data_IF_500762586141
#
_entry.id   IF_500762586141
#
_cell.length_a   1.000
_cell.length_b   1.000
_cell.length_c   1.000
_cell.angle_alpha   90.00
_cell.angle_beta   90.00
_cell.angle_gamma   90.00
#
_symmetry.space_group_name_H-M   'P 1'
#
loop_
_entity.id
_entity.type
_entity.pdbx_description
1 polymer ?
#
# COMPACT_ATOMS: atom_id res chain seq x y z
N UNK A 1 12.94 10.61 -32.78
CA UNK A 1 13.71 11.02 -31.79
C UNK A 1 12.90 10.06 -30.47
N UNK A 2 14.41 9.23 -29.79
CA UNK A 2 14.17 9.02 -28.52
C UNK A 2 14.12 9.95 -27.81
N UNK A 3 12.62 9.61 -26.77
CA UNK A 3 12.62 10.18 -25.52
C UNK A 3 12.91 9.35 -24.57
N UNK A 4 13.84 9.31 -24.12
CA UNK A 4 14.51 9.01 -22.92
C UNK A 4 13.02 9.17 -21.55
N UNK A 5 12.36 7.61 -21.62
CA UNK A 5 11.34 7.46 -20.78
C UNK A 5 11.99 7.59 -18.99
N UNK A 6 11.89 8.62 -18.24
CA UNK A 6 12.14 8.65 -16.76
C UNK A 6 11.47 8.47 -15.77
N UNK A 7 12.00 7.18 -15.22
CA UNK A 7 11.18 6.51 -14.11
C UNK A 7 11.18 7.74 -12.86
N UNK A 8 10.20 7.95 -11.73
CA UNK A 8 10.09 8.70 -10.57
C UNK A 8 11.58 8.46 -10.13
N UNK A 9 11.88 9.47 -9.29
CA UNK A 9 12.78 9.07 -8.16
C UNK A 9 12.42 7.68 -7.09
N UNK A 10 13.20 6.81 -6.85
CA UNK A 10 13.00 5.75 -5.83
C UNK A 10 11.81 5.23 -6.51
N UNK A 11 11.59 4.52 -7.88
CA UNK A 11 11.07 3.95 -8.55
C UNK A 11 11.72 2.64 -8.33
N UNK A 12 10.64 1.43 -8.24
CA UNK A 12 10.53 0.17 -8.09
C UNK A 12 9.60 -1.13 -8.23
N UNK A 13 10.18 -2.10 -8.85
CA UNK A 13 8.33 -3.43 -8.58
C UNK A 13 8.63 -3.59 -7.42
N UNK A 14 7.41 -3.75 -6.50
CA UNK A 14 7.24 -4.45 -5.30
C UNK A 14 6.48 -5.85 -5.91
N UNK A 15 5.79 -6.12 -6.45
CA UNK A 15 4.97 -7.32 -6.87
C UNK A 15 5.42 -7.16 -8.98
N UNK A 16 6.60 -7.92 -9.17
CA UNK A 16 6.77 -7.92 -10.87
C UNK A 16 5.45 -7.92 -11.74
N UNK A 17 4.98 -6.68 -12.42
CA UNK A 17 3.68 -6.70 -13.38
C UNK A 17 2.66 -6.22 -12.55
N UNK A 18 2.96 -6.31 -11.40
CA UNK A 18 1.62 -5.76 -10.38
C UNK A 18 1.65 -4.85 -9.44
N UNK A 19 2.76 -4.56 -8.85
CA UNK A 19 2.51 -3.58 -7.87
C UNK A 19 3.90 -2.74 -7.69
N UNK A 20 4.05 -1.30 -8.16
CA UNK A 20 5.26 -0.63 -7.99
C UNK A 20 5.30 0.18 -6.88
N UNK A 21 6.21 1.02 -6.40
CA UNK A 21 6.19 2.15 -5.56
C UNK A 21 7.08 3.30 -6.18
N UNK A 22 7.15 4.26 -5.74
CA UNK A 22 7.93 5.62 -6.09
C UNK A 22 7.79 6.56 -5.31
N UNK A 23 8.73 7.77 -5.29
CA UNK A 23 8.68 9.06 -5.19
C UNK A 23 7.62 9.58 -5.52
N UNK A 24 6.96 10.99 -5.31
CA UNK A 24 5.90 11.89 -5.98
C UNK A 24 5.90 11.85 -7.19
N UNK A 25 5.61 11.69 -8.33
CA UNK A 25 5.38 11.54 -9.50
C UNK A 25 5.30 13.30 -10.17
N UNK A 26 6.49 13.48 -10.92
CA UNK A 26 6.27 14.79 -11.85
C UNK A 26 5.69 14.73 -13.26
N UNK A 27 5.66 15.75 -13.97
CA UNK A 27 5.46 15.99 -15.68
C UNK A 27 6.23 14.77 -16.48
N UNK A 28 7.47 15.26 -15.90
CA UNK A 28 9.08 14.71 -16.02
C UNK A 28 8.91 12.92 -16.28
N UNK A 29 7.77 12.62 -15.48
CA UNK A 29 7.56 10.90 -15.47
C UNK A 29 6.44 10.44 -15.97
N UNK A 30 5.57 11.42 -16.34
CA UNK A 30 4.05 10.85 -16.66
C UNK A 30 4.35 9.90 -18.12
N UNK A 31 5.22 10.39 -18.88
CA UNK A 31 5.49 9.63 -20.00
C UNK A 31 6.20 7.94 -19.77
N UNK A 32 6.64 8.17 -18.90
CA UNK A 32 6.87 6.72 -18.13
C UNK A 32 6.42 6.01 -17.62
N UNK A 33 5.20 6.43 -17.04
CA UNK A 33 4.08 6.23 -16.01
C UNK A 33 3.32 5.66 -17.19
N UNK A 34 2.82 6.03 -18.05
CA UNK A 34 1.91 5.67 -19.43
C UNK A 34 2.65 4.22 -19.57
N UNK A 35 3.87 3.84 -19.31
CA UNK A 35 4.10 2.18 -20.11
C UNK A 35 4.07 1.62 -19.12
N UNK A 36 3.61 1.54 -18.05
CA UNK A 36 3.40 0.63 -16.61
C UNK A 36 1.70 0.63 -16.76
N UNK A 37 0.93 1.10 -17.82
CA UNK A 37 -0.22 0.74 -18.15
C UNK A 37 -1.40 0.82 -16.81
N UNK A 38 -1.05 1.76 -15.85
CA UNK A 38 -1.44 1.58 -14.19
C UNK A 38 -2.99 1.56 -14.28
N UNK A 39 -3.77 1.08 -13.60
CA UNK A 39 -5.00 0.80 -13.31
C UNK A 39 -5.43 1.81 -12.23
N UNK A 40 -4.42 1.66 -11.48
CA UNK A 40 -4.59 2.71 -9.85
C UNK A 40 -3.56 3.25 -9.50
N UNK A 41 -3.62 4.26 -8.45
CA UNK A 41 -2.59 4.92 -7.91
C UNK A 41 -2.71 4.92 -6.37
N UNK A 42 -2.19 4.46 -5.50
CA UNK A 42 -2.36 4.84 -3.74
C UNK A 42 -1.38 6.16 -3.64
N UNK A 43 -1.78 7.43 -3.42
CA UNK A 43 -1.26 8.19 -2.87
C UNK A 43 -1.40 8.62 -1.39
N UNK A 44 -0.19 8.14 -0.31
CA UNK A 44 -0.34 8.04 1.16
C UNK A 44 0.14 9.54 1.77
N UNK A 45 -0.27 10.38 1.29
CA UNK A 45 0.03 12.16 1.74
C UNK A 45 -1.38 12.80 1.93
N UNK A 46 -1.48 13.81 2.77
CA UNK A 46 -3.04 14.62 3.17
C UNK A 46 -3.07 15.18 1.86
N UNK A 47 -1.51 15.73 1.33
CA UNK A 47 -1.35 17.40 0.31
C UNK A 47 -2.22 16.62 -0.97
N UNK A 48 -3.16 17.82 -1.64
CA UNK A 48 -3.87 17.61 -2.73
C UNK A 48 -2.39 17.53 -4.10
N UNK A 49 -3.34 16.85 -4.76
CA UNK A 49 -2.68 17.05 -6.31
C UNK A 49 -2.38 18.06 -7.05
N UNK A 50 -1.12 17.87 -7.51
CA UNK A 50 -0.91 19.27 -8.29
C UNK A 50 -2.18 19.15 -9.74
N UNK A 51 -2.37 19.80 -10.43
CA UNK A 51 -3.92 20.04 -11.34
C UNK A 51 -2.43 19.00 -12.64
N UNK A 52 -1.94 19.09 -13.09
CA UNK A 52 -1.30 18.13 -13.90
C UNK A 52 -1.18 17.03 -13.54
N UNK A 53 -1.12 16.33 -12.22
CA UNK A 53 -1.10 15.36 -11.66
C UNK A 53 -2.69 14.41 -11.65
N UNK A 54 -3.59 15.18 -11.23
CA UNK A 54 -4.85 15.03 -11.39
C UNK A 54 -5.58 14.49 -12.64
N UNK A 55 -5.11 16.04 -13.50
CA UNK A 55 -5.60 15.29 -15.55
C UNK A 55 -4.61 13.98 -15.85
N UNK A 56 -3.36 13.97 -15.54
CA UNK A 56 -2.93 12.94 -15.94
C UNK A 56 -3.59 11.49 -15.33
N UNK A 57 -3.93 11.53 -14.23
CA UNK A 57 -4.62 10.49 -13.42
C UNK A 57 -5.86 10.41 -14.43
N UNK A 58 -6.62 11.12 -14.61
CA UNK A 58 -8.05 11.37 -15.53
C UNK A 58 -8.06 10.87 -17.02
N UNK A 59 -7.01 11.37 -17.42
CA UNK A 59 -6.99 10.72 -18.99
C UNK A 59 -6.18 9.96 -19.43
N UNK A 60 -5.68 9.38 -18.02
CA UNK A 60 -5.28 7.70 -18.34
C UNK A 60 -6.19 6.59 -17.73
N UNK A 61 -7.41 6.76 -17.39
CA UNK A 61 -8.43 6.12 -16.49
C UNK A 61 -8.12 5.79 -15.09
N UNK A 62 -6.40 6.16 -14.63
CA UNK A 62 -6.61 6.11 -13.74
C UNK A 62 -6.97 6.11 -12.25
N UNK A 63 -7.86 4.96 -11.74
CA UNK A 63 -7.96 5.33 -9.94
C UNK A 63 -7.53 6.09 -9.32
N UNK A 64 -7.46 6.92 -8.56
CA UNK A 64 -7.20 7.28 -7.38
C UNK A 64 -7.47 6.82 -6.24
N UNK A 65 -6.72 6.41 -5.21
CA UNK A 65 -6.74 5.85 -3.82
C UNK A 65 -5.73 6.80 -3.15
N UNK A 66 -6.55 7.60 -1.93
CA UNK A 66 -5.99 8.35 -0.85
C UNK A 66 -5.91 7.77 0.37
N UNK A 67 -4.65 7.44 0.78
CA UNK A 67 -5.07 7.16 2.42
C UNK A 67 -3.43 8.06 3.22
N UNK A 68 -4.28 8.81 4.03
CA UNK A 68 -3.07 9.55 4.70
C UNK A 68 -2.36 8.91 6.24
N UNK A 69 -1.36 8.28 5.49
CA UNK A 69 -0.01 8.17 6.35
C UNK A 69 0.39 8.81 7.07
N UNK A 70 0.46 9.27 8.84
CA UNK A 70 1.04 10.17 9.40
C UNK A 70 2.49 10.08 9.41
N UNK A 71 3.15 10.93 9.17
CA UNK A 71 4.61 10.57 9.27
C UNK A 71 5.32 10.16 11.03
N UNK A 72 6.11 9.06 11.17
CA UNK A 72 6.52 8.60 12.24
C UNK A 72 8.37 9.49 12.82
N UNK A 73 8.05 11.03 13.20
CA UNK A 73 9.01 11.71 13.04
C UNK A 73 9.96 11.82 14.27
N UNK A 74 8.83 11.85 15.25
CA UNK A 74 9.48 11.97 16.59
C UNK A 74 8.87 10.62 17.77
N UNK A 75 7.42 10.20 17.11
CA UNK A 75 6.54 9.44 18.12
C UNK A 75 6.09 8.47 16.67
N UNK A 76 5.70 7.39 17.01
CA UNK A 76 5.31 6.44 15.99
C UNK A 76 3.81 6.68 16.05
N UNK A 77 3.28 7.72 15.01
CA UNK A 77 1.94 8.32 14.70
C UNK A 77 1.12 7.05 13.74
N UNK A 78 1.39 6.63 12.66
CA UNK A 78 1.17 5.62 12.08
C UNK A 78 -0.15 4.46 12.95
N UNK A 79 -0.90 4.60 12.84
CA UNK A 79 -2.13 3.33 13.81
C UNK A 79 -1.98 2.44 12.67
N UNK A 80 -2.65 0.83 13.25
CA UNK A 80 -2.91 0.13 12.91
C UNK A 80 -4.56 0.08 11.91
N UNK A 81 -5.08 0.64 11.95
CA UNK A 81 -6.36 1.02 11.52
C UNK A 81 -6.04 2.26 9.84
N UNK A 82 -5.14 2.68 9.81
CA UNK A 82 -4.33 3.63 9.20
C UNK A 82 -3.97 2.57 8.03
N UNK A 83 -3.11 1.44 8.66
CA UNK A 83 -2.55 1.10 7.59
C UNK A 83 -3.30 -0.15 7.20
N UNK A 84 -4.35 -0.59 7.63
CA UNK A 84 -5.69 -1.39 7.57
C UNK A 84 -6.10 -1.24 6.04
N UNK A 85 -6.42 -0.02 5.97
CA UNK A 85 -6.53 1.02 5.15
C UNK A 85 -5.70 0.87 3.71
N UNK A 86 -4.67 1.36 4.00
CA UNK A 86 -3.44 1.27 2.86
C UNK A 86 -3.60 -0.28 2.35
N UNK A 87 -3.37 -1.09 3.14
CA UNK A 87 -3.40 -2.37 2.68
C UNK A 87 -4.53 -3.17 2.18
N UNK A 88 -5.75 -2.82 2.31
CA UNK A 88 -6.98 -2.95 1.93
C UNK A 88 -6.94 -2.75 0.25
N UNK A 89 -6.10 -1.57 0.19
CA UNK A 89 -6.48 -0.92 -1.44
C UNK A 89 -5.20 -1.99 -2.50
N UNK A 90 -4.32 -2.26 -1.32
CA UNK A 90 -2.60 -2.93 -2.25
C UNK A 90 -3.32 -4.99 -2.00
N UNK A 91 -3.79 -5.01 -1.06
CA UNK A 91 -4.01 -6.43 -1.46
C UNK A 91 -5.17 -6.70 -2.53
N UNK A 92 -6.32 -5.63 -3.07
CA UNK A 92 -7.52 -5.93 -3.78
C UNK A 92 -6.75 -5.96 -5.28
N UNK A 93 -5.86 -7.30 -5.99
CA UNK A 93 -5.86 -7.39 -7.33
C UNK A 93 -6.78 -6.76 -8.54
N UNK A 94 -8.25 -6.11 -7.58
CA UNK A 94 -9.17 -5.68 -9.00
C UNK A 94 -8.43 -3.89 -9.58
N UNK A 95 -7.11 -3.49 -8.21
CA UNK A 95 -6.39 -2.59 -8.46
C UNK A 95 -5.30 -2.70 -9.40
N UNK A 96 -5.41 -3.52 -9.88
CA UNK A 96 -3.39 -3.66 -10.89
C UNK A 96 -3.76 -3.71 -12.17
N UNK A 97 -2.37 -2.95 -12.47
CA UNK A 97 -1.19 -2.39 -12.05
C UNK A 97 -1.29 -1.31 -11.13
N UNK A 98 -0.60 -1.66 -10.34
CA UNK A 98 -0.82 -0.43 -8.92
C UNK A 98 0.34 0.37 -8.42
N UNK A 99 0.72 1.68 -8.50
CA UNK A 99 1.64 2.41 -8.01
C UNK A 99 1.47 3.25 -6.27
N UNK A 100 2.25 2.54 -5.91
CA UNK A 100 2.40 3.41 -4.48
C UNK A 100 3.09 4.55 -4.09
N UNK A 101 2.92 5.53 -3.78
CA UNK A 101 3.61 6.37 -3.40
C UNK A 101 3.58 7.38 -2.21
N UNK A 102 4.42 8.76 -1.95
CA UNK A 102 4.44 9.61 -1.35
C UNK A 102 5.04 10.46 -1.40
N UNK A 103 5.64 11.80 -0.53
CA UNK A 103 6.75 12.82 -1.04
C UNK A 103 7.96 12.07 -1.42
N UNK A 104 8.69 10.75 -0.86
CA UNK A 104 9.77 10.56 -1.52
C UNK A 104 9.63 9.10 -1.60
N UNK A 105 9.17 8.37 -1.48
CA UNK A 105 8.60 6.92 -1.54
C UNK A 105 9.86 6.02 -0.43
N UNK A 106 9.96 6.83 1.06
CA UNK A 106 10.71 6.35 1.71
C UNK A 106 9.38 5.78 2.69
N UNK A 107 9.73 7.07 3.91
CA UNK A 107 9.27 6.32 5.22
C UNK A 107 7.21 5.61 4.97
N UNK A 108 6.78 6.33 4.58
CA UNK A 108 4.82 6.22 4.15
C UNK A 108 4.79 4.82 3.42
N UNK A 109 5.46 5.26 1.73
CA UNK A 109 5.09 3.70 1.33
C UNK A 109 6.54 2.69 1.42
N UNK A 110 7.44 2.77 2.31
CA UNK A 110 8.28 2.11 2.76
C UNK A 110 7.75 0.95 4.46
N UNK A 111 6.58 1.94 5.00
CA UNK A 111 5.62 0.91 5.78
C UNK A 111 4.70 0.45 5.80
N UNK A 112 3.66 0.67 4.26
CA UNK A 112 3.02 0.03 3.32
C UNK A 112 3.48 -1.25 2.76
N UNK A 113 4.39 -1.10 1.89
CA UNK A 113 5.27 -2.19 1.49
C UNK A 113 5.79 -3.32 2.29
N UNK A 114 6.32 -3.18 3.33
CA UNK A 114 6.88 -3.67 4.15
C UNK A 114 5.87 -4.64 4.89
N UNK A 115 4.99 -3.85 5.52
CA UNK A 115 3.48 -4.17 5.60
C UNK A 115 2.99 -5.22 5.23
N UNK A 116 2.60 -4.83 4.17
CA UNK A 116 2.45 -6.18 2.50
C UNK A 116 3.23 -7.22 2.64
N UNK A 117 4.32 -7.52 3.17
CA UNK A 117 5.33 -7.85 2.64
C UNK A 117 5.07 -8.89 3.91
N UNK A 118 5.44 -8.59 5.41
CA UNK A 118 4.88 -8.96 6.53
C UNK A 118 3.33 -9.72 6.41
N UNK A 119 2.45 -9.59 5.74
CA UNK A 119 1.12 -10.43 5.20
C UNK A 119 1.40 -11.45 4.53
N UNK A 120 2.51 -11.26 3.36
CA UNK A 120 2.72 -12.08 2.61
C UNK A 120 3.60 -13.35 3.09
N UNK A 121 4.10 -13.12 4.68
CA UNK A 121 5.07 -13.95 5.56
C UNK A 121 6.35 -13.99 5.07
N UNK A 122 6.73 -12.94 4.41
CA UNK A 122 8.10 -12.35 4.16
C UNK A 122 9.06 -12.37 5.95
N UNK A 123 10.28 -12.62 5.81
CA UNK A 123 10.98 -12.72 6.72
C UNK A 123 11.56 -11.64 7.49
N UNK A 124 11.27 -11.15 8.65
CA UNK A 124 11.64 -9.77 8.79
C UNK A 124 12.68 -9.13 8.78
N UNK A 125 13.91 -9.94 8.85
CA UNK A 125 14.76 -9.24 8.24
C UNK A 125 15.09 -9.01 6.48
N UNK A 126 14.44 -9.66 5.68
CA UNK A 126 14.03 -9.54 4.74
C UNK A 126 13.11 -8.07 4.30
N UNK A 127 12.22 -8.07 4.97
CA UNK A 127 11.41 -6.90 5.15
C UNK A 127 12.47 -5.65 5.38
N UNK A 128 13.19 -5.54 6.81
CA UNK A 128 13.58 -4.43 7.14
C UNK A 128 15.05 -4.34 5.94
N UNK A 129 15.88 -5.43 5.48
CA UNK A 129 16.77 -5.03 4.27
C UNK A 129 16.19 -4.15 3.37
N UNK A 130 14.78 -4.55 2.55
CA UNK A 130 13.88 -3.85 1.66
C UNK A 130 13.73 -2.51 1.72
N UNK A 131 13.16 -1.97 2.70
CA UNK A 131 12.86 -1.00 3.66
C UNK A 131 14.25 0.10 3.51
N UNK A 132 15.48 -0.61 4.07
CA UNK A 132 16.86 0.31 4.45
C UNK A 132 17.27 0.38 2.90
N UNK A 133 17.37 -0.25 1.98
CA UNK A 133 17.45 0.04 0.25
C UNK A 133 16.46 1.29 -0.19
N UNK A 134 15.64 1.44 0.01
CA UNK A 134 14.69 2.65 -0.21
C UNK A 134 14.69 4.01 0.65
N UNK A 135 14.63 3.48 1.76
CA UNK A 135 14.98 4.73 2.82
C UNK A 135 16.57 5.54 2.65
N UNK A 136 17.76 4.52 3.09
CA UNK A 136 18.45 4.52 2.38
C UNK A 136 19.22 5.66 4.21
N UNK A 137 20.26 6.73 4.14
CA UNK A 137 20.59 7.37 5.35
C UNK A 137 19.50 7.94 5.63
N UNK A 138 18.23 8.18 5.26
CA UNK A 138 17.18 8.49 5.68
C UNK A 138 16.40 7.25 6.53
N UNK A 139 16.54 6.10 6.39
CA UNK A 139 15.72 5.42 7.57
C UNK A 139 15.10 6.00 8.83
N UNK A 140 14.16 5.24 9.39
CA UNK A 140 13.95 6.00 10.59
C UNK A 140 13.52 4.75 11.60
N UNK A 141 14.11 4.52 13.01
CA UNK A 141 13.33 3.40 14.19
C UNK A 141 12.26 3.44 14.03
N UNK A 142 11.56 4.45 13.64
CA UNK A 142 10.25 4.79 14.28
C UNK A 142 8.95 3.55 13.26
N UNK A 143 10.07 4.08 12.08
CA UNK A 143 9.26 3.37 10.89
C UNK A 143 9.30 1.69 11.58
N UNK A 144 10.94 1.46 11.67
CA UNK A 144 10.92 0.06 12.21
C UNK A 144 9.95 -0.11 13.18
N UNK A 145 9.87 -0.08 14.70
CA UNK A 145 9.28 0.02 15.47
C UNK A 145 7.45 -0.27 14.70
N UNK A 146 6.98 0.27 14.11
CA UNK A 146 5.92 0.36 13.59
C UNK A 146 5.77 -0.85 12.82
N UNK A 147 6.47 -0.90 11.81
CA UNK A 147 6.31 -2.55 11.16
C UNK A 147 6.62 -3.82 11.86
N UNK A 148 7.27 -3.69 12.88
CA UNK A 148 7.44 -4.63 13.91
C UNK A 148 6.03 -4.98 14.67
N UNK A 149 5.85 -4.41 15.11
CA UNK A 149 4.18 -4.34 16.03
C UNK A 149 3.19 -4.20 15.36
N UNK A 150 3.16 -4.37 14.03
CA UNK A 150 2.06 -4.10 13.12
C UNK A 150 1.27 -5.77 12.92
N UNK A 151 -0.01 -5.90 13.08
CA UNK A 151 -0.47 -7.47 13.12
C UNK A 151 -0.96 -7.12 11.80
N UNK A 152 -0.57 -8.60 11.29
CA UNK A 152 -0.76 -8.97 9.94
C UNK A 152 -1.98 -9.48 9.98
N UNK A 153 -2.51 -10.10 11.06
CA UNK A 153 -3.59 -10.82 10.93
C UNK A 153 -4.98 -10.44 11.03
N UNK A 154 -4.50 -8.52 11.23
CA UNK A 154 -5.97 -7.98 11.02
C UNK A 154 -6.09 -7.90 9.38
N UNK A 155 -5.16 -8.48 8.38
CA UNK A 155 -6.30 -8.31 7.32
C UNK A 155 -5.78 -9.31 6.59
N UNK A 156 -5.16 -10.81 7.07
CA UNK A 156 -4.91 -11.74 6.27
C UNK A 156 -6.39 -12.71 6.09
N UNK A 157 -7.70 -12.21 6.30
CA UNK A 157 -8.83 -12.78 5.52
C UNK A 157 -8.84 -12.19 4.50
N UNK A 158 -8.74 -10.62 4.34
CA UNK A 158 -8.73 -10.14 2.92
C UNK A 158 -7.60 -10.70 2.31
N UNK A 159 -6.68 -10.97 2.50
CA UNK A 159 -5.57 -11.11 1.45
C UNK A 159 -5.83 -12.52 1.45
N UNK A 160 -6.54 -13.59 1.98
CA UNK A 160 -7.02 -15.00 1.44
C UNK A 160 -7.95 -14.75 0.51
N UNK A 161 -9.09 -13.67 0.59
CA UNK A 161 -9.93 -13.38 -0.62
C UNK A 161 -9.23 -13.39 -1.90
N UNK A 162 -8.42 -12.26 -1.67
CA UNK A 162 -7.53 -11.80 -3.05
C UNK A 162 -6.71 -12.44 -3.41
N UNK A 163 -6.60 -14.00 -2.98
CA UNK A 163 -5.53 -15.00 -3.08
C UNK A 163 -3.88 -14.85 -3.11
N UNK A 164 -3.94 -13.79 -2.15
CA UNK A 164 -2.53 -13.47 -1.57
C UNK A 164 -1.64 -14.52 -0.78
N UNK A 165 -3.25 -15.12 0.31
CA UNK A 165 -2.47 -16.23 1.06
C UNK A 165 -3.29 -17.48 0.94
N UNK A 166 -2.64 -18.60 0.94
CA UNK A 166 -3.52 -19.71 0.66
C UNK A 166 -4.22 -20.13 1.85
N UNK A 167 -5.52 -20.47 1.93
CA UNK A 167 -6.60 -21.10 3.05
C UNK A 167 -6.14 -22.54 3.53
N UNK A 168 -5.03 -21.93 4.84
CA UNK A 168 -4.15 -23.14 5.09
C UNK A 168 -4.81 -23.34 6.85
N UNK A 169 -5.83 -23.22 7.01
CA UNK A 169 -6.54 -23.17 8.26
C UNK A 169 -8.17 -23.55 8.63
N UNK A 170 -8.51 -24.03 10.11
CA UNK A 170 -10.02 -24.44 10.05
C UNK A 170 -10.70 -22.96 10.23
N UNK A 171 -11.74 -22.65 9.39
CA UNK A 171 -12.59 -22.09 9.43
C UNK A 171 -13.10 -21.36 10.58
N UNK A 172 -12.66 -20.20 11.32
CA UNK A 172 -12.94 -19.18 12.64
C UNK A 172 -14.43 -19.12 11.81
N UNK A 173 -15.25 -19.65 13.05
CA UNK A 173 -16.94 -19.69 13.19
C UNK A 173 -16.58 -18.42 12.29
N UNK A 174 -17.39 -17.36 11.40
CA UNK A 174 -17.95 -16.27 11.64
C UNK A 174 -18.64 -15.38 12.05
N UNK A 175 -18.84 -14.57 12.66
CA UNK A 175 -19.88 -13.67 14.01
C UNK A 175 -21.32 -14.32 13.11
N UNK A 176 -21.56 -15.31 14.12
CA UNK A 176 -23.06 -15.85 14.44
C UNK A 176 -23.50 -14.64 13.94
N UNK A 177 -24.56 -14.70 13.25
CA UNK A 177 -25.90 -14.00 13.04
C UNK A 177 -26.96 -13.62 14.55
N UNK A 178 -27.16 -12.46 14.77
CA UNK A 178 -28.06 -12.24 16.25
C UNK A 178 -29.36 -13.51 16.63
N UNK A 179 -29.23 -14.12 17.20
CA UNK A 179 -30.93 -14.99 17.34
C UNK A 179 -31.89 -13.62 17.14
N UNK A 180 -32.52 -14.12 16.16
CA UNK A 180 -34.13 -13.58 16.60
C UNK A 180 -34.92 -14.38 17.98
N UNK A 181 -34.93 -13.55 18.67
CA UNK A 181 -36.20 -13.92 19.61
C UNK A 181 -37.29 -13.89 19.02
N UNK A 182 -37.83 -15.00 18.58
CA UNK A 182 -39.65 -15.56 18.58
C UNK A 182 -40.34 -15.00 19.73
N UNK A 183 -40.83 -13.43 19.49
CA UNK A 183 -41.60 -13.30 20.36
C UNK A 183 -42.68 -14.69 20.46
N UNK A 184 -43.02 -14.72 21.64
CA UNK A 184 -44.67 -15.21 22.64
C UNK A 184 -45.70 -14.86 22.23
N UNK A 185 -46.50 -14.41 21.30
CA UNK A 185 -47.28 -14.22 21.18
C UNK A 185 -48.28 -14.95 22.78
N UNK A 186 -49.37 -14.31 23.60
CA UNK A 186 -50.17 -14.49 24.44
C UNK A 186 -51.25 -13.23 24.21
#
# INVERSE_FOLDING_TARGET
RLSPFTPPDNYAAVSPGEIYRCSYPKEENFEFLKTLKLKSILTLVKDDCSENYAKFMQDNGIKHHRVHVPANKETVKITPEVMVDALKVVLDRSNYPLLIHCNKGKHRTGCVVACFKKVLGEPMRAIKDDYHIYAGAKARPLDEQFIDSFDAHAVAWFARLQGWLLDDGPRSPGPHPPHSSQAKKS
#
